data_IF_769878030026
#
_entry.id   IF_769878030026
#
_cell.length_a   1.000
_cell.length_b   1.000
_cell.length_c   1.000
_cell.angle_alpha   90.00
_cell.angle_beta   90.00
_cell.angle_gamma   90.00
#
_symmetry.space_group_name_H-M   'P 1'
#
loop_
_entity.id
_entity.type
_entity.pdbx_description
1 polymer ?
#
# COMPACT_ATOMS: atom_id res chain seq x y z
N UNK A 1 52.12 -15.21 -16.96
CA UNK A 1 51.42 -16.40 -17.23
C UNK A 1 49.75 -16.71 -17.67
N UNK A 2 49.95 -16.24 -18.33
CA UNK A 2 49.38 -16.98 -19.75
C UNK A 2 48.33 -18.05 -19.19
N UNK A 3 47.36 -19.04 -19.66
CA UNK A 3 46.81 -18.98 -21.33
C UNK A 3 45.76 -19.31 -20.61
N UNK A 4 44.64 -19.40 -21.73
CA UNK A 4 43.61 -19.53 -22.61
C UNK A 4 42.93 -21.00 -21.84
N UNK A 5 41.84 -21.19 -23.01
CA UNK A 5 41.27 -22.51 -23.24
C UNK A 5 39.99 -22.03 -24.09
N UNK A 6 39.24 -22.03 -25.23
CA UNK A 6 39.38 -22.64 -26.51
C UNK A 6 38.01 -23.18 -26.28
N UNK A 7 36.91 -22.73 -26.88
CA UNK A 7 36.34 -22.97 -28.40
C UNK A 7 36.20 -24.33 -28.82
N UNK A 8 35.23 -25.30 -28.96
CA UNK A 8 34.88 -26.37 -30.25
C UNK A 8 33.85 -26.03 -30.66
N UNK A 9 33.89 -25.96 -32.18
CA UNK A 9 32.53 -25.82 -32.95
C UNK A 9 32.33 -26.79 -33.59
N UNK A 10 31.81 -27.81 -33.76
CA UNK A 10 30.87 -28.78 -35.26
C UNK A 10 30.27 -29.26 -35.05
N UNK A 11 28.77 -29.83 -36.20
CA UNK A 11 28.39 -29.29 -37.23
C UNK A 11 27.25 -29.60 -37.47
N UNK A 12 26.22 -28.88 -38.26
CA UNK A 12 25.34 -29.49 -38.68
C UNK A 12 24.76 -30.71 -39.10
N UNK A 13 23.41 -30.89 -39.06
CA UNK A 13 22.42 -31.62 -38.99
C UNK A 13 21.11 -30.71 -39.70
N UNK A 14 21.40 -30.98 -41.10
CA UNK A 14 20.18 -30.83 -42.19
C UNK A 14 18.74 -31.11 -41.37
N UNK A 15 18.03 -30.14 -40.88
CA UNK A 15 16.57 -30.49 -40.63
C UNK A 15 15.90 -29.69 -42.09
N UNK A 16 15.56 -30.29 -43.13
CA UNK A 16 14.38 -30.18 -44.37
C UNK A 16 12.85 -29.80 -43.28
N UNK A 17 12.83 -28.78 -43.48
CA UNK A 17 11.45 -28.20 -43.36
C UNK A 17 10.71 -27.90 -44.84
N UNK A 18 9.83 -28.49 -44.87
CA UNK A 18 8.78 -28.67 -46.29
C UNK A 18 7.63 -27.02 -45.79
N UNK A 19 8.17 -26.18 -46.19
CA UNK A 19 7.06 -25.41 -46.72
C UNK A 19 6.33 -25.23 -47.60
N UNK A 20 4.59 -25.64 -46.94
CA UNK A 20 3.54 -26.07 -48.11
C UNK A 20 3.44 -24.65 -48.98
N UNK A 21 3.62 -24.23 -50.04
CA UNK A 21 3.21 -23.43 -51.42
C UNK A 21 1.82 -22.89 -50.62
N UNK A 22 1.84 -21.06 -50.44
CA UNK A 22 0.64 -20.86 -50.19
C UNK A 22 0.51 -20.60 -51.72
N UNK A 23 -1.04 -20.84 -52.86
CA UNK A 23 -1.03 -20.29 -53.64
C UNK A 23 -1.55 -18.99 -53.44
N UNK A 24 -1.78 -18.17 -54.92
CA UNK A 24 -2.09 -17.08 -54.54
C UNK A 24 -3.69 -17.04 -54.39
N UNK A 25 -4.11 -15.61 -54.42
CA UNK A 25 -5.99 -15.97 -55.06
C UNK A 25 -6.28 -14.93 -56.13
N UNK A 26 -6.81 -15.62 -57.18
CA UNK A 26 -7.28 -15.82 -58.53
C UNK A 26 -7.76 -14.37 -58.18
N UNK A 27 -7.10 -13.67 -59.29
CA UNK A 27 -7.56 -12.02 -60.09
C UNK A 27 -9.14 -12.26 -60.60
N UNK A 28 -10.24 -12.01 -59.96
CA UNK A 28 -11.24 -11.61 -60.23
C UNK A 28 -11.61 -10.44 -61.12
N UNK A 29 -12.22 -10.30 -62.78
CA UNK A 29 -12.21 -9.31 -63.60
C UNK A 29 -13.37 -8.33 -62.93
N UNK A 30 -13.03 -6.82 -63.25
CA UNK A 30 -13.79 -6.06 -63.56
C UNK A 30 -15.07 -6.35 -64.64
N UNK A 31 -16.10 -5.65 -64.19
CA UNK A 31 -17.36 -4.94 -64.66
C UNK A 31 -17.43 -3.81 -64.03
N UNK A 32 -17.46 -3.12 -64.87
CA UNK A 32 -18.01 -1.24 -64.93
C UNK A 32 -19.52 -0.92 -65.53
N UNK A 33 -20.18 -0.53 -66.12
CA UNK A 33 -20.95 0.83 -65.04
C UNK A 33 -22.56 0.55 -65.55
N UNK A 34 -23.63 1.53 -65.01
CA UNK A 34 -24.41 2.52 -64.85
C UNK A 34 -25.65 2.66 -64.72
N UNK A 35 -26.18 3.64 -64.54
CA UNK A 35 -27.41 3.88 -64.46
C UNK A 35 -28.47 3.95 -63.04
N UNK A 36 -28.23 4.97 -62.35
CA UNK A 36 -29.83 5.96 -61.48
C UNK A 36 -29.77 7.24 -60.92
N UNK A 37 -29.71 7.75 -62.05
CA UNK A 37 -31.00 8.41 -62.22
C UNK A 37 -31.98 9.14 -60.92
N UNK A 38 -31.62 10.11 -60.39
CA UNK A 38 -32.76 11.60 -60.02
C UNK A 38 -33.90 11.24 -59.25
N UNK A 39 -33.44 12.42 -58.30
CA UNK A 39 -34.63 12.69 -57.57
C UNK A 39 -34.68 12.72 -55.94
N UNK A 40 -34.85 14.08 -55.19
CA UNK A 40 -35.30 15.71 -55.51
C UNK A 40 -35.39 16.35 -54.47
N UNK A 41 -35.01 17.53 -54.47
CA UNK A 41 -35.69 18.07 -53.86
C UNK A 41 -35.59 18.40 -52.05
N UNK A 42 -35.78 18.64 -50.77
CA UNK A 42 -36.51 19.37 -50.36
C UNK A 42 -35.65 20.27 -49.09
N UNK A 43 -35.73 21.52 -48.72
CA UNK A 43 -35.48 22.53 -48.12
C UNK A 43 -35.92 22.60 -46.45
N UNK A 44 -34.89 22.83 -45.58
CA UNK A 44 -35.50 23.43 -44.47
C UNK A 44 -36.10 23.22 -43.04
N UNK A 45 -36.39 23.04 -42.22
CA UNK A 45 -36.25 24.43 -40.92
C UNK A 45 -35.10 23.89 -39.76
N UNK A 46 -34.93 25.59 -39.11
CA UNK A 46 -33.81 25.86 -38.30
C UNK A 46 -34.37 25.15 -36.96
N UNK A 47 -34.07 24.79 -35.87
CA UNK A 47 -34.93 25.17 -34.30
C UNK A 47 -34.39 26.01 -33.93
N UNK A 48 -35.38 26.30 -32.99
CA UNK A 48 -36.00 27.48 -32.25
C UNK A 48 -35.06 27.71 -30.86
N UNK A 49 -34.65 29.45 -30.68
CA UNK A 49 -33.93 29.88 -29.46
C UNK A 49 -34.95 30.10 -28.19
N UNK A 50 -34.14 29.67 -27.55
CA UNK A 50 -35.19 29.55 -25.43
C UNK A 50 -34.32 29.26 -24.65
N UNK A 51 -33.99 29.76 -23.45
CA UNK A 51 -34.19 30.96 -22.85
C UNK A 51 -33.29 30.70 -21.91
N UNK A 52 -32.47 32.20 -21.23
CA UNK A 52 -31.81 32.37 -20.15
C UNK A 52 -33.03 31.77 -19.01
N UNK A 53 -31.69 30.88 -18.06
CA UNK A 53 -32.58 31.06 -16.52
C UNK A 53 -31.40 30.80 -15.74
N UNK A 54 -31.51 32.39 -14.93
CA UNK A 54 -30.10 33.01 -13.76
C UNK A 54 -30.67 31.93 -12.70
N UNK A 55 -29.57 31.24 -12.21
CA UNK A 55 -29.74 31.36 -10.24
C UNK A 55 -29.74 32.49 -9.51
N UNK A 56 -30.47 32.61 -9.33
CA UNK A 56 -30.29 33.60 -7.80
C UNK A 56 -29.62 33.13 -6.33
N UNK A 57 -28.97 33.29 -6.16
CA UNK A 57 -28.16 33.50 -4.88
C UNK A 57 -29.08 33.64 -3.77
N UNK A 58 -29.16 32.61 -2.72
CA UNK A 58 -30.09 33.14 -1.53
C UNK A 58 -29.08 32.85 -0.80
N UNK A 59 -28.51 33.83 -0.25
CA UNK A 59 -27.41 34.36 1.09
C UNK A 59 -27.80 34.60 2.28
N UNK A 60 -28.81 33.57 2.55
CA UNK A 60 -29.30 33.53 4.37
C UNK A 60 -28.32 33.63 5.60
N UNK A 61 -28.53 34.63 6.23
CA UNK A 61 -27.57 34.89 7.63
C UNK A 61 -27.74 33.11 8.41
N UNK A 62 -26.06 32.86 8.46
CA UNK A 62 -25.70 32.02 9.41
C UNK A 62 -25.74 33.18 10.58
N UNK A 63 -26.36 33.03 11.77
CA UNK A 63 -26.56 33.54 12.85
C UNK A 63 -25.65 32.59 14.17
N UNK A 64 -24.44 33.29 14.38
CA UNK A 64 -23.43 33.11 15.42
C UNK A 64 -24.19 32.54 16.70
N UNK A 65 -24.15 31.42 16.96
CA UNK A 65 -24.31 30.26 18.08
C UNK A 65 -23.15 30.60 19.04
N UNK A 66 -22.94 31.29 19.79
CA UNK A 66 -21.96 31.24 21.19
C UNK A 66 -21.74 29.81 21.86
N UNK A 67 -20.81 28.97 21.49
CA UNK A 67 -20.40 28.11 22.23
C UNK A 67 -20.08 28.32 23.02
N UNK A 68 -20.34 27.79 24.69
CA UNK A 68 -19.92 27.86 26.25
C UNK A 68 -18.53 27.28 26.38
N UNK A 69 -17.64 28.54 27.14
CA UNK A 69 -16.35 27.70 27.51
C UNK A 69 -16.26 26.55 28.19
N UNK A 70 -15.66 25.28 27.68
CA UNK A 70 -15.02 24.52 28.56
C UNK A 70 -15.24 22.52 27.83
N UNK A 71 -15.69 22.81 27.03
CA UNK A 71 -15.92 21.44 26.03
C UNK A 71 -14.53 21.70 24.69
N UNK A 72 -13.84 20.81 24.61
CA UNK A 72 -12.88 20.24 24.08
C UNK A 72 -14.38 19.98 22.31
N UNK A 73 -13.88 20.74 21.31
CA UNK A 73 -14.57 20.77 20.41
C UNK A 73 -14.90 19.02 20.13
N UNK A 74 -15.96 18.69 19.66
CA UNK A 74 -15.84 16.88 19.49
C UNK A 74 -15.28 16.99 18.01
N UNK A 75 -13.97 16.52 17.30
CA UNK A 75 -13.46 16.37 16.35
C UNK A 75 -14.89 15.82 15.39
N UNK A 76 -15.24 15.15 15.68
CA UNK A 76 -16.70 14.08 14.84
C UNK A 76 -17.57 14.74 14.37
N UNK A 77 -18.14 15.90 14.61
CA UNK A 77 -19.23 16.69 13.90
C UNK A 77 -18.55 16.93 12.29
N UNK A 78 -17.39 17.20 12.39
CA UNK A 78 -16.78 17.86 10.75
C UNK A 78 -16.38 15.88 10.20
N UNK A 79 -16.60 15.16 10.24
CA UNK A 79 -15.79 14.04 9.60
C UNK A 79 -17.50 13.22 8.82
N UNK A 80 -18.93 13.43 9.29
CA UNK A 80 -19.56 12.51 9.12
C UNK A 80 -20.58 13.71 7.97
N UNK A 81 -20.65 15.09 7.86
CA UNK A 81 -21.06 15.84 6.93
C UNK A 81 -20.68 15.46 5.31
N UNK A 82 -20.13 14.48 5.40
CA UNK A 82 -19.58 13.68 3.83
C UNK A 82 -21.09 12.95 3.20
N UNK A 83 -21.84 14.13 2.42
CA UNK A 83 -23.01 13.56 2.33
C UNK A 83 -23.30 12.20 1.29
N UNK A 84 -24.18 11.02 1.68
CA UNK A 84 -24.05 9.78 0.95
C UNK A 84 -25.24 10.13 -0.38
N UNK A 85 -25.08 11.00 -0.98
CA UNK A 85 -26.27 10.84 -2.38
C UNK A 85 -25.38 9.95 -3.10
N UNK A 86 -26.12 8.69 -3.29
CA UNK A 86 -25.94 7.74 -3.91
C UNK A 86 -26.67 8.44 -5.56
N UNK A 87 -26.05 9.12 -6.26
CA UNK A 87 -26.24 9.27 -7.60
C UNK A 87 -26.79 8.15 -8.20
N UNK A 88 -27.83 8.07 -8.33
CA UNK A 88 -28.78 7.12 -9.10
C UNK A 88 -28.54 8.11 -10.96
N UNK A 89 -27.40 7.46 -11.36
CA UNK A 89 -26.83 7.42 -13.40
C UNK A 89 -28.00 6.56 -14.01
N UNK A 90 -29.10 7.57 -14.48
CA UNK A 90 -30.19 7.12 -15.50
C UNK A 90 -29.03 6.40 -16.69
N UNK A 91 -29.98 5.91 -17.06
CA UNK A 91 -29.62 5.43 -18.50
C UNK A 91 -29.69 6.05 -19.95
N UNK A 92 -28.65 6.43 -20.33
CA UNK A 92 -28.19 6.91 -21.86
C UNK A 92 -27.20 6.08 -22.40
N UNK A 93 -28.25 5.37 -23.43
CA UNK A 93 -27.44 4.46 -24.82
C UNK A 93 -26.68 5.03 -25.32
N UNK A 94 -25.20 4.53 -25.37
CA UNK A 94 -23.90 4.87 -25.86
C UNK A 94 -23.34 3.42 -26.54
N UNK A 95 -22.74 3.20 -28.03
CA UNK A 95 -22.22 1.67 -28.59
C UNK A 95 -20.86 1.48 -27.90
N UNK A 96 -20.65 0.59 -27.23
CA UNK A 96 -19.64 0.14 -26.46
C UNK A 96 -18.87 -0.52 -27.69
N UNK A 97 -17.74 -0.76 -28.15
CA UNK A 97 -16.65 -1.13 -28.39
C UNK A 97 -16.54 -2.55 -27.84
N UNK A 98 -16.50 -3.79 -28.41
CA UNK A 98 -16.18 -5.18 -27.60
C UNK A 98 -14.84 -5.06 -27.30
N UNK A 99 -14.50 -4.91 -26.57
CA UNK A 99 -12.84 -5.38 -26.07
C UNK A 99 -12.97 -6.96 -25.52
N UNK A 100 -13.45 -7.96 -26.02
CA UNK A 100 -13.18 -9.77 -25.74
C UNK A 100 -11.80 -9.79 -25.39
N UNK A 101 -11.98 -9.63 -24.11
CA UNK A 101 -10.54 -10.22 -23.61
C UNK A 101 -10.75 -12.01 -23.48
N UNK A 102 -10.15 -12.54 -24.30
CA UNK A 102 -10.35 -14.31 -24.49
C UNK A 102 -9.15 -14.83 -24.10
N UNK A 103 -9.32 -15.69 -22.92
CA UNK A 103 -7.63 -16.21 -22.28
C UNK A 103 -8.00 -15.88 -20.78
N UNK A 104 -8.78 -16.63 -20.00
CA UNK A 104 -8.44 -16.81 -18.59
C UNK A 104 -9.59 -17.71 -17.97
N UNK A 105 -9.77 -18.75 -18.02
CA UNK A 105 -10.66 -20.03 -17.60
C UNK A 105 -10.13 -21.30 -17.80
N UNK A 106 -9.18 -21.76 -18.01
CA UNK A 106 -8.15 -22.99 -18.23
C UNK A 106 -7.54 -23.22 -17.37
N UNK A 107 -7.18 -22.56 -16.15
CA UNK A 107 -6.22 -22.68 -14.88
C UNK A 107 -6.86 -23.08 -13.57
N UNK A 108 -8.45 -23.13 -13.18
CA UNK A 108 -8.49 -23.19 -12.30
C UNK A 108 -9.30 -24.53 -11.88
N UNK A 109 -9.08 -25.76 -12.30
CA UNK A 109 -9.71 -27.31 -12.04
C UNK A 109 -8.19 -27.63 -11.40
N UNK A 110 -7.30 -28.01 -10.63
CA UNK A 110 -6.37 -28.77 -10.21
C UNK A 110 -5.80 -28.33 -8.67
N UNK A 111 -6.59 -27.88 -7.88
CA UNK A 111 -6.02 -27.49 -6.55
C UNK A 111 -6.99 -27.97 -5.33
N UNK A 112 -7.16 -28.90 -5.30
CA UNK A 112 -8.04 -29.54 -4.40
C UNK A 112 -7.29 -30.66 -3.30
N UNK A 113 -6.51 -31.21 -2.79
CA UNK A 113 -6.14 -31.75 -2.13
C UNK A 113 -4.69 -31.38 -1.18
N UNK A 114 -4.79 -31.80 0.00
CA UNK A 114 -3.28 -31.71 0.93
C UNK A 114 -3.09 -30.41 1.55
N UNK A 115 -3.93 -29.76 2.81
CA UNK A 115 -2.74 -29.41 3.94
C UNK A 115 -3.23 -30.18 5.22
N UNK A 116 -2.57 -30.55 6.19
CA UNK A 116 -2.82 -31.23 7.46
C UNK A 116 -2.05 -30.47 8.47
N UNK A 117 -2.55 -29.71 9.82
CA UNK A 117 -1.58 -29.48 10.75
C UNK A 117 -1.15 -28.38 10.91
N UNK A 118 -1.26 -27.19 11.01
CA UNK A 118 -1.07 -25.78 11.19
C UNK A 118 -0.68 -25.71 12.91
N UNK A 119 0.22 -25.40 13.26
CA UNK A 119 0.56 -25.35 14.79
C UNK A 119 0.35 -23.86 15.21
N UNK A 120 -0.31 -23.95 16.90
CA UNK A 120 -0.89 -22.96 16.76
C UNK A 120 0.12 -21.44 17.25
N UNK A 121 0.29 -20.36 16.75
CA UNK A 121 1.13 -20.04 16.98
C UNK A 121 0.44 -18.28 17.84
N UNK A 122 0.93 -18.02 19.36
CA UNK A 122 0.20 -17.52 20.41
C UNK A 122 -0.28 -15.86 19.48
N UNK A 123 -0.79 -15.23 19.84
CA UNK A 123 -1.01 -13.66 19.63
C UNK A 123 -0.20 -12.91 19.72
N UNK A 124 0.33 -12.36 19.01
CA UNK A 124 0.79 -11.56 19.32
C UNK A 124 0.25 -9.96 18.57
N UNK A 125 0.13 -8.90 19.89
CA UNK A 125 -0.16 -8.22 19.77
C UNK A 125 -0.15 -7.04 18.49
N UNK A 126 -1.38 -6.49 17.86
CA UNK A 126 -1.26 -5.62 16.85
C UNK A 126 -1.21 -4.20 17.34
N UNK A 127 0.04 -3.60 16.90
CA UNK A 127 -0.11 -2.29 17.24
C UNK A 127 -1.24 -1.39 16.35
N UNK A 128 -2.64 -1.59 15.73
CA UNK A 128 -3.39 -0.90 15.48
C UNK A 128 -3.02 0.41 15.89
N UNK A 129 -2.40 1.22 15.11
CA UNK A 129 -2.31 2.78 15.37
C UNK A 129 -1.48 3.51 16.91
N UNK A 130 -0.02 3.40 16.84
CA UNK A 130 0.74 4.29 17.14
C UNK A 130 0.31 4.47 19.24
N UNK A 131 0.40 3.38 19.43
CA UNK A 131 0.11 3.44 21.12
C UNK A 131 1.37 4.40 21.59
N UNK A 132 1.38 5.34 22.46
CA UNK A 132 2.70 5.76 23.30
C UNK A 132 3.52 4.03 23.32
N UNK A 133 5.01 4.32 23.84
CA UNK A 133 5.61 2.68 24.00
C UNK A 133 4.92 2.56 25.65
N UNK A 134 4.24 1.24 25.46
CA UNK A 134 4.20 0.98 26.86
C UNK A 134 5.30 0.38 26.91
N UNK A 135 5.28 0.36 28.33
CA UNK A 135 6.45 -0.39 29.36
C UNK A 135 6.44 -1.21 29.86
N UNK A 136 7.24 -2.41 29.02
CA UNK A 136 7.32 -3.65 28.41
C UNK A 136 7.15 -4.12 30.24
N UNK A 137 6.01 -5.43 30.51
CA UNK A 137 5.82 -5.73 31.38
C UNK A 137 7.35 -6.87 31.36
N UNK A 138 7.80 -6.97 33.01
CA UNK A 138 9.34 -7.70 33.50
C UNK A 138 9.03 -8.87 33.04
N UNK A 139 9.22 -9.84 32.27
CA UNK A 139 9.15 -10.88 31.96
C UNK A 139 9.96 -11.87 32.25
N UNK A 140 10.15 -13.07 33.15
CA UNK A 140 10.59 -13.43 34.10
C UNK A 140 11.41 -14.26 33.64
N UNK A 141 13.16 -14.08 34.18
CA UNK A 141 13.91 -14.62 33.38
C UNK A 141 13.82 -16.65 33.82
N UNK A 142 13.79 -17.76 33.67
CA UNK A 142 13.05 -19.06 33.66
C UNK A 142 13.09 -19.78 32.60
N UNK A 143 13.75 -19.61 31.75
CA UNK A 143 14.38 -21.05 30.73
C UNK A 143 15.80 -20.66 30.66
N UNK A 144 16.06 -21.69 31.74
CA UNK A 144 17.96 -22.06 31.65
C UNK A 144 18.30 -22.75 30.73
N UNK A 145 19.07 -22.02 28.97
CA UNK A 145 19.31 -22.76 28.62
C UNK A 145 20.55 -23.14 28.82
N UNK A 146 21.12 -24.23 28.60
CA UNK A 146 22.47 -24.94 28.89
C UNK A 146 23.51 -24.03 28.61
N UNK A 147 24.07 -23.58 29.43
CA UNK A 147 25.17 -22.27 29.18
C UNK A 147 26.98 -23.72 28.76
N UNK A 148 27.42 -22.79 27.30
CA UNK A 148 28.35 -23.38 26.94
C UNK A 148 29.76 -23.13 28.43
N UNK A 149 30.52 -24.27 28.51
CA UNK A 149 31.98 -24.47 29.47
C UNK A 149 32.29 -23.04 29.40
N UNK A 150 32.54 -22.58 30.17
CA UNK A 150 33.64 -21.47 30.96
C UNK A 150 34.95 -21.68 30.46
N UNK A 151 35.50 -21.22 29.85
CA UNK A 151 36.91 -21.30 28.98
C UNK A 151 37.53 -20.03 29.93
N UNK A 152 38.35 -20.39 30.99
CA UNK A 152 39.05 -19.73 31.72
C UNK A 152 40.40 -19.20 30.97
N UNK A 153 40.17 -18.33 30.20
CA UNK A 153 41.57 -18.08 29.01
C UNK A 153 41.55 -16.71 29.18
N UNK A 154 43.01 -16.25 30.38
CA UNK A 154 43.19 -14.84 30.57
C UNK A 154 44.39 -14.20 29.00
N UNK A 155 43.80 -13.07 28.78
CA UNK A 155 44.49 -12.34 28.04
C UNK A 155 44.59 -12.02 26.58
N UNK A 156 43.08 -11.95 25.89
CA UNK A 156 43.00 -11.41 24.42
C UNK A 156 42.09 -10.15 24.60
N UNK A 157 42.64 -9.36 23.56
CA UNK A 157 42.17 -8.20 23.26
C UNK A 157 41.03 -7.91 23.16
N UNK A 158 40.52 -6.59 23.55
CA UNK A 158 39.14 -6.16 23.06
C UNK A 158 38.72 -6.13 21.85
N UNK A 159 37.55 -7.41 21.84
CA UNK A 159 36.89 -7.46 20.57
C UNK A 159 36.45 -6.67 19.91
N UNK A 160 36.58 -5.62 19.52
CA UNK A 160 35.46 -4.79 18.84
C UNK A 160 34.17 -5.76 18.55
N UNK A 161 33.12 -5.32 19.10
CA UNK A 161 31.98 -5.67 18.77
C UNK A 161 31.53 -5.16 17.21
N UNK A 162 31.79 -6.65 16.23
CA UNK A 162 31.47 -6.35 14.70
C UNK A 162 29.80 -6.65 15.05
N UNK A 163 29.05 -5.39 14.60
CA UNK A 163 27.64 -5.39 14.75
C UNK A 163 27.19 -7.01 13.95
N UNK A 164 25.87 -6.94 13.78
CA UNK A 164 25.34 -7.65 13.17
C UNK A 164 25.26 -7.46 11.80
N UNK A 165 25.60 -8.69 10.99
CA UNK A 165 25.99 -8.59 9.09
C UNK A 165 24.50 -7.77 8.76
N UNK A 166 24.43 -6.75 7.95
CA UNK A 166 23.21 -6.11 7.15
C UNK A 166 22.71 -7.54 6.36
N UNK A 167 23.35 -8.30 6.17
CA UNK A 167 22.40 -9.23 5.44
C UNK A 167 21.71 -10.38 6.22
N UNK A 168 22.24 -10.54 7.58
CA UNK A 168 21.21 -11.45 8.80
C UNK A 168 19.91 -10.58 9.21
N UNK A 169 20.51 -9.04 9.23
CA UNK A 169 19.08 -8.71 9.82
C UNK A 169 18.15 -8.35 8.79
N UNK A 170 18.14 -8.16 7.18
CA UNK A 170 16.89 -8.57 6.11
C UNK A 170 16.81 -9.56 5.86
N UNK A 171 17.49 -10.79 6.68
CA UNK A 171 16.94 -12.04 6.78
C UNK A 171 15.76 -12.24 8.12
N UNK A 172 16.33 -11.93 9.22
CA UNK A 172 15.42 -11.91 10.45
C UNK A 172 14.19 -10.60 9.97
N UNK A 173 13.83 -9.49 9.20
CA UNK A 173 13.25 -8.64 8.44
C UNK A 173 11.94 -9.67 7.78
N UNK A 174 12.70 -10.61 7.01
CA UNK A 174 11.89 -11.42 5.83
C UNK A 174 11.32 -12.44 6.54
N UNK A 175 12.08 -13.19 7.40
CA UNK A 175 11.01 -13.71 8.83
C UNK A 175 9.70 -13.22 8.73
N UNK A 176 9.74 -12.25 9.18
CA UNK A 176 8.59 -11.74 10.00
C UNK A 176 7.18 -11.74 8.66
N UNK A 177 6.21 -11.71 9.22
CA UNK A 177 5.16 -11.14 8.46
C UNK A 177 4.60 -10.04 7.61
N UNK A 178 5.24 -9.52 8.99
CA UNK A 178 4.88 -7.79 8.73
C UNK A 178 6.22 -7.14 7.42
N UNK A 179 7.12 -7.93 8.00
CA UNK A 179 8.47 -7.62 7.38
C UNK A 179 8.25 -8.00 5.44
N UNK A 180 7.53 -9.40 5.25
CA UNK A 180 7.41 -9.70 4.08
C UNK A 180 6.51 -8.83 3.12
N UNK A 181 5.26 -8.44 4.09
CA UNK A 181 4.40 -7.05 3.72
C UNK A 181 5.37 -6.20 2.86
N UNK A 182 6.05 -5.53 3.89
CA UNK A 182 6.69 -3.90 3.51
C UNK A 182 7.76 -4.19 2.24
N UNK A 183 8.32 -5.20 2.05
CA UNK A 183 9.11 -5.48 1.33
C UNK A 183 8.28 -6.11 -0.07
N UNK A 184 7.51 -6.97 0.01
CA UNK A 184 6.46 -6.87 -0.96
C UNK A 184 6.21 -5.73 -1.60
N UNK A 185 5.72 -4.66 -0.47
CA UNK A 185 5.29 -3.55 -1.05
C UNK A 185 6.43 -2.55 -1.83
N UNK A 186 7.79 -2.50 -1.25
CA UNK A 186 8.59 -1.95 -1.56
C UNK A 186 9.26 -2.35 -3.53
N UNK A 187 9.20 -3.95 -3.24
CA UNK A 187 9.30 -4.52 -4.84
C UNK A 187 8.40 -4.03 -5.51
N UNK A 188 7.06 -3.86 -5.44
CA UNK A 188 5.79 -3.57 -6.44
C UNK A 188 6.08 -1.84 -6.33
N UNK A 189 6.22 -1.15 -5.64
CA UNK A 189 6.43 -0.04 -6.22
C UNK A 189 7.20 0.59 -6.83
N UNK A 190 8.87 -0.09 -6.58
CA UNK A 190 9.91 -0.05 -6.99
C UNK A 190 9.29 -0.15 -8.80
N UNK A 191 9.02 -1.79 -8.87
CA UNK A 191 8.77 -2.37 -10.48
C UNK A 191 7.65 -1.38 -10.94
N UNK A 192 6.63 -0.54 -11.05
CA UNK A 192 5.79 0.28 -10.86
C UNK A 192 6.67 1.69 -11.37
N UNK A 193 7.57 1.54 -10.35
CA UNK A 193 8.72 3.11 -10.60
C UNK A 193 9.10 2.97 -12.30
N UNK A 194 9.78 1.90 -11.89
CA UNK A 194 10.84 1.64 -13.28
C UNK A 194 9.63 1.12 -14.46
N UNK A 195 8.61 0.64 -14.56
CA UNK A 195 7.37 0.80 -15.97
C UNK A 195 6.92 2.44 -15.67
N UNK A 196 6.57 3.02 -15.32
CA UNK A 196 6.83 4.71 -15.21
C UNK A 196 8.08 5.07 -15.77
N UNK A 197 8.93 4.92 -15.46
CA UNK A 197 10.59 5.57 -16.17
C UNK A 197 10.91 4.85 -17.24
N UNK A 198 10.20 4.10 -17.61
CA UNK A 198 10.58 2.96 -19.00
C UNK A 198 9.65 3.72 -19.69
N UNK A 199 8.33 4.62 -19.32
CA UNK A 199 7.20 5.04 -20.36
C UNK A 199 7.46 6.60 -20.80
N UNK A 200 8.68 7.26 -19.68
CA UNK A 200 9.13 8.16 -19.99
C UNK A 200 10.32 8.26 -20.53
N UNK A 201 11.07 7.24 -20.69
CA UNK A 201 12.37 6.94 -21.89
C UNK A 201 11.46 6.44 -23.47
N UNK A 202 10.24 5.97 -23.55
CA UNK A 202 10.02 5.62 -24.18
C UNK A 202 9.20 6.85 -25.40
N UNK A 203 8.75 7.88 -24.32
CA UNK A 203 8.44 9.18 -25.14
C UNK A 203 9.75 9.83 -25.69
N UNK A 204 10.56 9.82 -25.28
CA UNK A 204 11.95 10.66 -25.86
C UNK A 204 12.80 9.49 -26.70
N UNK A 205 12.67 8.33 -26.56
CA UNK A 205 13.28 7.37 -27.37
C UNK A 205 12.49 5.98 -27.94
N UNK A 206 12.75 6.06 -29.05
CA UNK A 206 11.06 4.22 -30.04
C UNK A 206 12.44 2.92 -28.72
N UNK A 207 11.59 2.65 -27.83
CA UNK A 207 12.01 1.44 -26.99
C UNK A 207 11.78 0.14 -28.55
N UNK A 208 13.04 -0.25 -27.92
CA UNK A 208 13.53 -1.84 -28.86
C UNK A 208 12.32 -2.72 -29.05
N UNK A 209 11.92 -3.39 -29.41
CA UNK A 209 10.92 -4.40 -29.18
C UNK A 209 10.28 -5.33 -28.00
N UNK A 210 11.82 -5.80 -27.88
CA UNK A 210 12.23 -6.74 -26.74
C UNK A 210 11.89 -6.11 -25.19
N UNK A 211 11.64 -4.63 -25.11
CA UNK A 211 11.16 -3.71 -23.84
C UNK A 211 9.57 -3.52 -24.31
N UNK A 212 9.50 -3.56 -25.75
CA UNK A 212 7.59 -3.62 -25.06
C UNK A 212 7.11 -4.93 -24.74
N UNK A 213 7.80 -5.98 -24.95
CA UNK A 213 7.62 -7.71 -24.52
C UNK A 213 7.40 -7.93 -23.22
N UNK A 214 8.68 -7.14 -22.55
CA UNK A 214 9.01 -7.10 -20.95
C UNK A 214 8.48 -6.32 -20.56
N UNK A 215 7.87 -5.22 -20.90
CA UNK A 215 6.71 -4.33 -20.19
C UNK A 215 5.35 -5.21 -19.43
N UNK A 216 5.04 -6.00 -20.73
CA UNK A 216 3.65 -6.54 -20.43
C UNK A 216 3.99 -7.67 -19.42
N UNK A 217 4.93 -8.15 -19.57
CA UNK A 217 5.28 -9.05 -18.66
C UNK A 217 5.45 -8.85 -17.28
N UNK A 218 6.30 -7.74 -16.94
CA UNK A 218 6.20 -7.03 -15.68
C UNK A 218 5.41 -6.71 -15.31
N UNK A 219 3.79 -5.54 -15.97
CA UNK A 219 2.47 -5.44 -15.35
C UNK A 219 2.20 -6.69 -14.98
N UNK A 220 2.16 -8.03 -15.58
CA UNK A 220 0.84 -9.25 -15.11
C UNK A 220 1.68 -9.34 -13.54
N UNK A 221 3.41 -9.03 -13.56
CA UNK A 221 3.88 -9.77 -12.60
C UNK A 221 3.80 -8.76 -11.43
N UNK A 222 3.77 -7.18 -11.72
CA UNK A 222 3.19 -6.31 -10.79
C UNK A 222 1.92 -6.57 -10.15
N UNK A 223 0.85 -6.60 -11.06
CA UNK A 223 -0.64 -7.25 -10.31
C UNK A 223 -0.66 -8.37 -9.77
N UNK A 224 0.45 -9.58 -10.09
CA UNK A 224 0.16 -10.87 -9.06
C UNK A 224 0.75 -9.97 -7.79
N UNK A 225 1.96 -9.52 -7.76
CA UNK A 225 2.74 -9.22 -6.28
C UNK A 225 1.33 -8.31 -5.89
N UNK A 226 0.82 -7.50 -6.12
CA UNK A 226 -0.34 -6.88 -5.77
C UNK A 226 -1.50 -7.66 -5.21
N UNK A 227 -1.64 -8.68 -6.15
CA UNK A 227 -2.69 -9.53 -5.17
C UNK A 227 -2.33 -10.70 -4.56
N UNK A 228 -1.16 -11.41 -4.59
CA UNK A 228 -0.43 -12.29 -3.24
C UNK A 228 -0.51 -11.22 -2.10
N UNK A 229 0.38 -10.28 -2.31
CA UNK A 229 -0.24 -9.32 -0.60
C UNK A 229 -0.94 -9.55 -0.35
N UNK A 230 -2.69 -9.01 -1.18
CA UNK A 230 -3.75 -8.64 -0.59
C UNK A 230 -4.19 -10.16 -0.09
N UNK A 231 -3.77 -11.31 -0.75
CA UNK A 231 -4.58 -12.78 -0.04
C UNK A 231 -3.46 -12.95 1.47
N UNK A 232 -2.08 -12.68 1.44
CA UNK A 232 -1.72 -12.60 2.98
C UNK A 232 -2.25 -11.92 3.72
N UNK A 233 -3.06 -11.11 3.24
CA UNK A 233 -3.83 -9.89 4.17
C UNK A 233 -5.18 -10.28 4.58
N UNK A 234 -5.93 -11.41 3.74
CA UNK A 234 -7.12 -11.97 3.99
C UNK A 234 -7.47 -11.82 5.39
N UNK A 235 -8.44 -12.07 5.90
CA UNK A 235 -9.12 -12.04 7.25
C UNK A 235 -8.19 -11.32 7.74
N UNK A 236 -7.54 -10.38 8.22
CA UNK A 236 -7.13 -9.76 8.84
C UNK A 236 -8.26 -9.11 9.51
N UNK A 237 -9.16 -8.83 8.95
CA UNK A 237 -10.43 -8.27 9.57
C UNK A 237 -11.02 -8.91 11.22
N UNK A 238 -10.41 -10.16 11.12
CA UNK A 238 -10.71 -11.47 12.36
C UNK A 238 -10.29 -10.85 13.79
N UNK A 239 -9.14 -9.52 13.62
CA UNK A 239 -8.29 -9.05 15.06
C UNK A 239 -9.29 -8.12 15.14
N UNK A 240 -9.98 -7.00 14.28
CA UNK A 240 -10.88 -5.69 15.32
C UNK A 240 -11.93 -6.65 15.53
N UNK A 241 -12.43 -7.59 14.70
CA UNK A 241 -13.74 -8.55 15.52
C UNK A 241 -13.65 -9.57 16.69
N UNK A 242 -12.19 -9.48 16.85
CA UNK A 242 -11.63 -10.40 18.33
C UNK A 242 -11.68 -9.23 18.98
N UNK A 243 -11.44 -8.09 19.37
CA UNK A 243 -11.40 -7.13 20.28
C UNK A 243 -13.19 -6.37 20.59
N UNK A 244 -13.62 -6.29 18.97
CA UNK A 244 -15.28 -6.29 19.49
C UNK A 244 -16.00 -6.88 20.58
N UNK A 245 -15.83 -8.65 20.19
CA UNK A 245 -16.08 -9.54 21.18
C UNK A 245 -15.81 -9.71 22.53
N UNK A 246 -14.51 -8.78 22.83
CA UNK A 246 -14.05 -8.77 24.47
C UNK A 246 -15.13 -8.22 25.26
N UNK A 247 -15.13 -8.67 26.14
CA UNK A 247 -16.21 -8.22 27.43
C UNK A 247 -15.18 -7.29 28.07
N UNK A 248 -14.59 -6.57 27.65
CA UNK A 248 -14.03 -5.33 28.43
C UNK A 248 -15.28 -4.42 27.79
N UNK A 249 -15.13 -3.12 28.82
CA UNK A 249 -16.14 -1.85 28.20
C UNK A 249 -14.84 -1.46 27.26
N UNK A 250 -15.88 -0.83 26.52
CA UNK A 250 -15.01 -0.51 25.63
C UNK A 250 -15.32 1.21 24.94
N UNK A 251 -14.71 2.20 25.57
CA UNK A 251 -15.21 3.57 25.44
C UNK A 251 -15.85 3.90 23.93
N UNK A 252 -16.89 4.85 23.42
CA UNK A 252 -17.33 4.72 22.51
C UNK A 252 -16.58 5.17 21.16
N UNK A 253 -15.63 6.07 21.14
CA UNK A 253 -15.09 6.84 20.22
C UNK A 253 -14.49 5.46 19.81
N UNK A 254 -13.46 4.66 20.36
CA UNK A 254 -12.68 3.55 20.62
C UNK A 254 -13.50 2.28 19.55
N UNK A 255 -14.78 2.52 20.14
CA UNK A 255 -15.92 0.82 19.47
C UNK A 255 -15.78 2.11 17.81
N UNK A 256 -16.00 3.16 17.82
CA UNK A 256 -16.27 3.66 16.47
C UNK A 256 -15.16 3.16 15.61
N UNK A 257 -13.79 3.40 16.46
CA UNK A 257 -12.22 3.52 15.14
C UNK A 257 -12.69 1.76 15.28
N UNK A 258 -12.81 0.79 15.67
CA UNK A 258 -12.99 -0.53 15.93
C UNK A 258 -13.78 -0.78 14.34
N UNK A 259 -15.29 -0.36 14.47
CA UNK A 259 -16.06 -0.53 13.35
C UNK A 259 -15.31 0.36 12.26
N UNK A 260 -14.53 1.17 11.92
CA UNK A 260 -14.25 2.17 10.81
C UNK A 260 -13.05 0.95 10.51
N UNK A 261 -12.18 0.61 11.08
CA UNK A 261 -11.06 -0.67 10.59
C UNK A 261 -11.53 -2.09 10.77
N UNK A 262 -12.75 -2.23 10.63
CA UNK A 262 -13.36 -3.57 10.46
C UNK A 262 -14.04 -3.33 8.72
N UNK A 263 -14.67 -2.34 8.94
CA UNK A 263 -15.35 -1.56 7.74
C UNK A 263 -14.03 -1.98 6.33
N UNK A 264 -13.26 -1.09 6.81
CA UNK A 264 -11.78 -1.09 5.88
C UNK A 264 -11.29 -2.20 5.34
N UNK A 265 -11.11 -2.93 6.64
CA UNK A 265 -10.60 -4.65 5.95
C UNK A 265 -11.48 -5.49 5.34
N UNK A 266 -12.53 -5.74 5.73
CA UNK A 266 -14.00 -6.42 4.99
C UNK A 266 -13.94 -5.77 3.28
N UNK A 267 -14.17 -4.15 3.17
CA UNK A 267 -14.07 -4.15 2.34
C UNK A 267 -12.61 -4.44 0.92
N UNK A 268 -11.34 -4.19 1.64
CA UNK A 268 -9.98 -4.75 0.83
C UNK A 268 -10.29 -6.23 1.00
N UNK A 269 -11.17 -7.62 1.86
CA UNK A 269 -11.15 -8.31 1.87
C UNK A 269 -11.99 -8.42 0.16
N UNK A 270 -13.59 -8.01 0.20
CA UNK A 270 -14.74 -7.94 -0.73
C UNK A 270 -13.92 -7.90 -1.98
N UNK A 271 -13.04 -7.13 -1.94
CA UNK A 271 -12.28 -6.49 -3.26
C UNK A 271 -11.00 -7.92 -3.91
N UNK A 272 -10.39 -8.57 -2.85
CA UNK A 272 -9.75 -9.19 -3.21
C UNK A 272 -10.01 -10.52 -3.84
N UNK A 273 -11.41 -11.07 -3.13
CA UNK A 273 -12.20 -12.10 -3.47
C UNK A 273 -12.63 -11.52 -4.77
N UNK A 274 -13.59 -10.83 -5.40
CA UNK A 274 -13.74 -10.41 -6.48
C UNK A 274 -12.52 -10.35 -7.45
N UNK A 275 -11.64 -9.98 -7.15
CA UNK A 275 -10.09 -10.51 -7.47
C UNK A 275 -9.97 -12.04 -8.57
N UNK A 276 -10.29 -12.77 -7.45
CA UNK A 276 -10.06 -14.43 -7.01
C UNK A 276 -11.46 -14.73 -7.82
N UNK A 277 -12.47 -13.92 -8.75
CA UNK A 277 -13.61 -14.36 -9.38
C UNK A 277 -14.63 -15.33 -8.58
N UNK A 278 -14.48 -15.02 -7.26
CA UNK A 278 -15.32 -15.49 -6.37
C UNK A 278 -16.56 -14.44 -6.01
N UNK A 279 -16.34 -13.36 -5.51
CA UNK A 279 -17.53 -12.38 -6.08
C UNK A 279 -17.49 -11.68 -6.82
N UNK A 280 -18.77 -11.38 -7.14
CA UNK A 280 -19.08 -10.35 -8.94
C UNK A 280 -18.27 -8.94 -8.93
N UNK A 281 -18.07 -8.92 -10.06
CA UNK A 281 -16.81 -7.79 -10.42
C UNK A 281 -17.64 -6.74 -10.07
N UNK A 282 -19.16 -6.42 -9.92
CA UNK A 282 -19.61 -5.54 -9.99
C UNK A 282 -20.06 -5.04 -8.52
N UNK A 283 -20.01 -5.81 -7.67
CA UNK A 283 -19.66 -6.04 -5.88
C UNK A 283 -17.71 -5.40 -6.06
N UNK A 284 -16.87 -6.15 -6.39
CA UNK A 284 -15.92 -5.75 -6.40
C UNK A 284 -15.46 -4.70 -6.83
N UNK A 285 -16.02 -3.91 -8.18
CA UNK A 285 -15.73 -2.50 -7.81
C UNK A 285 -16.30 -1.76 -7.05
N UNK A 286 -17.77 -1.64 -6.14
CA UNK A 286 -18.16 -1.13 -5.34
C UNK A 286 -17.16 -1.07 -4.16
N UNK A 287 -16.79 -2.48 -3.88
CA UNK A 287 -15.71 -2.84 -2.37
C UNK A 287 -14.19 -1.90 -2.82
N UNK A 288 -13.95 -1.85 -4.16
CA UNK A 288 -12.89 -1.13 -3.97
C UNK A 288 -12.30 1.04 -3.78
N UNK A 289 -14.20 0.97 -4.58
CA UNK A 289 -13.86 2.81 -3.85
C UNK A 289 -14.13 2.71 -2.45
N UNK A 290 -14.94 2.27 -1.81
CA UNK A 290 -15.05 1.95 -0.26
C UNK A 290 -13.72 2.12 0.31
N UNK A 291 -12.73 0.74 0.30
CA UNK A 291 -12.01 0.21 0.63
C UNK A 291 -10.98 1.79 0.20
N UNK A 292 -11.16 2.49 -0.83
CA UNK A 292 -9.95 3.95 -1.31
C UNK A 292 -10.43 4.82 0.06
N UNK A 293 -11.86 4.97 0.07
CA UNK A 293 -12.28 5.99 0.64
C UNK A 293 -12.33 6.26 2.28
N UNK A 294 -12.19 4.40 2.94
CA UNK A 294 -11.62 4.07 3.85
C UNK A 294 -10.15 4.02 4.87
N UNK A 295 -9.65 3.86 3.76
CA UNK A 295 -8.53 3.75 3.35
C UNK A 295 -8.02 5.48 3.74
N UNK A 296 -8.09 6.45 2.74
CA UNK A 296 -8.47 7.85 3.10
C UNK A 296 -8.37 8.50 4.52
N UNK A 297 -10.26 7.82 5.00
CA UNK A 297 -10.53 8.16 6.39
C UNK A 297 -9.47 7.65 7.22
N UNK A 298 -8.71 6.90 7.52
CA UNK A 298 -8.25 5.99 8.50
C UNK A 298 -6.57 6.98 8.83
N UNK A 299 -6.22 7.12 7.49
CA UNK A 299 -4.83 7.76 7.40
C UNK A 299 -5.10 9.02 7.86
N UNK A 300 -6.38 10.13 7.09
CA UNK A 300 -6.56 11.50 7.94
C UNK A 300 -6.67 11.42 9.50
N UNK A 301 -7.19 10.23 9.78
CA UNK A 301 -7.47 10.06 11.63
C UNK A 301 -6.03 9.50 12.01
N UNK A 302 -5.20 9.05 11.40
CA UNK A 302 -3.89 8.64 11.83
C UNK A 302 -3.04 10.23 11.65
N UNK A 303 -3.19 10.88 10.83
CA UNK A 303 -2.27 12.06 11.06
C UNK A 303 -3.07 13.57 11.91
N UNK A 304 -4.13 13.38 12.37
CA UNK A 304 -4.88 13.79 12.85
C UNK A 304 -4.47 13.70 14.56
N UNK A 305 -4.41 12.28 14.60
CA UNK A 305 -3.76 11.83 16.12
C UNK A 305 -2.50 12.07 16.40
N UNK A 306 -1.95 11.94 15.17
CA UNK A 306 -0.08 12.54 15.35
C UNK A 306 0.25 13.74 15.72
N UNK A 307 -0.79 14.88 14.80
CA UNK A 307 -0.67 16.01 14.63
C UNK A 307 -0.66 16.77 16.10
N UNK A 308 -2.18 16.47 16.64
CA UNK A 308 -3.11 17.12 17.78
C UNK A 308 -2.72 16.79 19.27
N UNK A 309 -2.13 15.20 19.24
CA UNK A 309 -2.16 14.47 20.27
C UNK A 309 -0.20 14.53 20.60
N UNK A 310 0.40 13.71 19.73
CA UNK A 310 1.66 13.39 19.41
C UNK A 310 2.71 14.42 19.61
N UNK A 311 2.76 15.41 18.83
CA UNK A 311 3.62 16.50 18.49
C UNK A 311 3.15 17.41 19.75
N UNK A 312 2.31 17.96 20.78
CA UNK A 312 2.29 18.88 21.52
C UNK A 312 2.80 17.85 22.81
N UNK A 313 2.39 16.73 22.71
CA UNK A 313 3.31 16.65 23.99
C UNK A 313 4.66 15.89 24.31
N UNK A 314 5.13 15.63 22.96
CA UNK A 314 6.71 15.73 22.84
C UNK A 314 7.48 17.51 23.27
N UNK A 315 5.93 18.34 22.57
CA UNK A 315 7.13 19.73 22.53
C UNK A 315 7.13 20.01 23.80
N UNK A 316 5.75 19.69 25.18
CA UNK A 316 5.59 19.73 26.63
C UNK A 316 6.97 19.14 27.02
N UNK A 317 6.74 17.87 26.71
CA UNK A 317 8.01 17.18 27.39
C UNK A 317 9.47 17.46 27.10
N UNK A 318 10.14 18.26 26.25
CA UNK A 318 10.92 19.37 25.77
C UNK A 318 11.09 20.25 26.79
N UNK A 319 10.25 21.09 27.44
CA UNK A 319 10.28 22.28 27.66
C UNK A 319 10.28 22.07 29.61
N UNK A 320 9.49 20.84 29.93
CA UNK A 320 9.28 20.90 31.19
C UNK A 320 10.78 19.80 32.09
N UNK A 321 11.68 20.27 31.24
CA UNK A 321 12.88 19.51 32.01
C UNK A 321 14.07 20.60 32.79
N UNK A 322 13.49 21.43 33.30
CA UNK A 322 14.65 22.22 33.91
C UNK A 322 16.04 21.27 34.81
N UNK A 323 16.92 22.09 34.60
CA UNK A 323 17.97 21.45 35.34
C UNK A 323 17.42 21.81 36.43
N UNK A 324 17.10 20.96 37.49
CA UNK A 324 17.13 20.71 39.07
C UNK A 324 18.79 19.95 39.54
N UNK A 325 19.38 20.60 38.84
CA UNK A 325 20.87 20.22 39.85
C UNK A 325 20.78 20.16 41.14
N UNK A 326 20.24 18.74 41.63
CA UNK A 326 20.25 18.59 43.33
C UNK A 326 21.94 17.24 43.10
N UNK A 327 22.74 17.77 43.98
CA UNK A 327 24.02 17.37 44.13
C UNK A 327 23.72 16.80 45.48
N UNK A 328 23.70 15.53 45.02
CA UNK A 328 24.10 14.69 46.27
C UNK A 328 23.95 13.08 46.20
N UNK A 329 25.16 12.38 45.98
CA UNK A 329 25.36 11.22 46.42
C UNK A 329 25.31 10.07 45.35
N UNK A 330 26.26 9.78 44.13
CA UNK A 330 27.09 8.53 44.21
C UNK A 330 26.78 6.97 43.87
N UNK A 331 25.42 6.90 43.15
CA UNK A 331 25.04 5.89 42.52
C UNK A 331 25.68 5.87 41.22
N UNK A 332 26.45 5.28 41.04
CA UNK A 332 26.79 4.71 39.13
C UNK A 332 25.62 4.31 38.44
N UNK A 333 24.59 4.80 38.19
CA UNK A 333 23.19 4.33 37.79
C UNK A 333 23.34 5.47 36.26
N UNK A 334 23.28 4.49 35.22
CA UNK A 334 23.24 5.10 33.79
C UNK A 334 22.65 6.31 33.47
N UNK A 335 23.00 7.49 33.63
CA UNK A 335 22.11 8.43 33.41
C UNK A 335 22.18 8.91 32.09
N UNK A 336 22.80 8.62 31.00
CA UNK A 336 23.21 8.66 29.53
C UNK A 336 21.90 8.07 28.91
N UNK A 337 20.75 7.25 29.37
CA UNK A 337 19.31 6.60 28.57
C UNK A 337 18.19 7.76 28.71
N UNK A 338 18.31 8.72 29.32
CA UNK A 338 17.08 9.38 29.13
C UNK A 338 16.85 10.40 28.00
N UNK A 339 17.71 10.82 28.03
CA UNK A 339 17.78 12.08 26.47
C UNK A 339 17.92 11.88 25.24
N UNK A 340 18.69 10.45 25.19
CA UNK A 340 18.97 9.86 23.90
C UNK A 340 17.54 9.26 23.55
N UNK A 341 16.52 8.60 24.39
CA UNK A 341 15.51 8.00 23.96
C UNK A 341 14.15 9.38 23.06
N UNK A 342 14.50 10.20 24.26
CA UNK A 342 13.56 11.71 23.80
C UNK A 342 13.87 12.29 22.46
N UNK A 343 14.90 12.33 21.84
CA UNK A 343 15.51 12.43 20.80
C UNK A 343 15.07 11.43 19.36
N UNK A 344 15.22 10.25 20.12
CA UNK A 344 14.36 9.05 18.93
C UNK A 344 13.32 9.16 18.52
N UNK A 345 12.20 9.40 19.75
CA UNK A 345 10.86 9.15 19.89
C UNK A 345 10.15 10.93 18.85
N UNK A 346 10.82 11.63 19.01
CA UNK A 346 10.46 12.69 18.00
C UNK A 346 10.76 12.68 16.55
N UNK A 347 12.31 12.04 16.62
CA UNK A 347 12.82 11.46 14.86
C UNK A 347 11.66 11.31 14.67
N UNK A 348 11.29 8.99 15.30
CA UNK A 348 9.93 8.63 15.25
C UNK A 348 8.76 9.01 14.64
N UNK A 349 8.64 10.27 14.95
CA UNK A 349 7.20 10.69 15.10
C UNK A 349 7.29 11.65 13.95
N UNK A 350 8.43 12.54 13.73
CA UNK A 350 8.40 12.76 12.31
C UNK A 350 8.42 12.20 11.30
N UNK A 351 9.13 10.92 10.87
CA UNK A 351 9.21 9.63 10.09
C UNK A 351 7.89 9.36 9.44
N UNK A 352 7.36 9.24 11.15
CA UNK A 352 5.56 9.13 11.00
C UNK A 352 4.94 9.60 10.11
N UNK A 353 5.10 10.86 10.68
CA UNK A 353 4.53 12.55 9.92
C UNK A 353 4.38 11.89 8.40
N UNK A 354 6.00 12.43 7.74
CA UNK A 354 6.31 12.24 6.06
C UNK A 354 5.76 11.07 5.53
N UNK A 355 5.54 9.60 6.45
CA UNK A 355 4.86 8.73 5.93
C UNK A 355 3.50 9.07 5.75
N UNK A 356 2.53 9.47 6.90
CA UNK A 356 0.94 9.67 6.82
C UNK A 356 0.85 10.68 5.64
N UNK A 357 1.43 11.71 5.49
CA UNK A 357 1.84 12.78 4.55
C UNK A 357 1.70 11.60 2.95
N UNK A 358 2.40 11.47 2.87
CA UNK A 358 2.70 10.26 1.69
C UNK A 358 1.81 9.52 1.37
N UNK A 359 1.34 8.77 2.15
CA UNK A 359 0.10 8.10 1.56
C UNK A 359 -0.92 8.73 1.67
N UNK A 360 -1.09 10.13 2.41
CA UNK A 360 -2.63 11.00 2.21
C UNK A 360 -2.71 10.97 1.00
N UNK A 361 -1.53 12.07 0.88
CA UNK A 361 -0.91 12.54 -1.09
C UNK A 361 -1.48 10.78 -2.18
N UNK A 362 -1.24 10.19 -1.74
CA UNK A 362 -1.08 8.92 -2.29
C UNK A 362 -2.68 8.21 -2.81
N UNK A 363 -3.79 8.35 -1.46
CA UNK A 363 -4.85 7.66 -1.21
C UNK A 363 -5.87 9.29 -2.19
N UNK A 364 -5.94 10.58 -1.51
CA UNK A 364 -6.61 11.58 -2.18
C UNK A 364 -6.28 11.57 -3.76
N UNK A 365 -4.99 10.97 -4.41
CA UNK A 365 -5.05 11.36 -5.84
C UNK A 365 -6.21 10.31 -6.43
N UNK A 366 -6.51 8.67 -5.74
CA UNK A 366 -7.36 7.99 -5.90
C UNK A 366 -8.76 8.64 -5.66
N UNK A 367 -9.13 8.51 -4.28
CA UNK A 367 -10.22 9.48 -4.25
C UNK A 367 -10.81 10.62 -5.03
N UNK A 368 -10.68 11.17 -4.89
CA UNK A 368 -10.53 12.84 -6.19
C UNK A 368 -10.57 12.01 -7.26
N UNK A 369 -9.94 11.43 -8.07
CA UNK A 369 -9.78 10.42 -9.65
C UNK A 369 -8.72 12.11 -10.11
N UNK A 370 -8.07 12.62 -9.73
CA UNK A 370 -7.22 13.91 -10.37
C UNK A 370 -6.88 13.03 -11.60
N UNK A 371 -6.78 13.36 -12.95
CA UNK A 371 -6.19 12.03 -14.03
C UNK A 371 -5.38 13.07 -14.22
N UNK A 372 -4.49 13.93 -14.27
CA UNK A 372 -3.85 14.92 -15.06
C UNK A 372 -2.27 13.84 -14.32
N UNK A 373 -1.93 13.60 -12.94
CA UNK A 373 -0.85 13.73 -12.75
C UNK A 373 -0.89 12.05 -11.83
N UNK A 374 -1.79 11.22 -12.03
CA UNK A 374 -2.23 10.45 -10.94
C UNK A 374 -0.85 8.83 -10.99
N UNK A 375 -0.71 8.83 -12.03
CA UNK A 375 0.19 7.58 -12.31
C UNK A 375 1.78 7.99 -11.67
N UNK A 376 2.34 9.31 -12.18
CA UNK A 376 3.89 9.71 -11.62
C UNK A 376 3.61 10.01 -10.00
N UNK A 377 2.86 10.43 -9.35
CA UNK A 377 2.39 10.74 -7.99
C UNK A 377 2.17 9.48 -7.19
N UNK A 378 1.40 8.92 -7.58
CA UNK A 378 1.05 7.29 -7.25
C UNK A 378 2.48 6.73 -6.86
N UNK A 379 3.22 6.48 -8.14
CA UNK A 379 4.65 5.71 -8.46
C UNK A 379 5.20 6.50 -7.40
N UNK A 380 5.72 7.72 -6.91
CA UNK A 380 6.92 8.46 -5.66
C UNK A 380 6.51 8.06 -5.06
N UNK A 381 4.93 8.55 -4.19
CA UNK A 381 4.36 8.62 -3.03
C UNK A 381 4.59 7.28 -2.54
N UNK A 382 3.79 6.09 -3.12
CA UNK A 382 3.77 4.95 -3.07
C UNK A 382 5.76 4.26 -2.56
N UNK A 383 6.45 4.87 -3.51
CA UNK A 383 8.16 3.96 -3.41
C UNK A 383 8.37 4.55 -1.72
N UNK A 384 8.33 5.99 -1.68
CA UNK A 384 8.67 7.02 -0.76
C UNK A 384 8.18 6.38 0.63
N UNK A 385 6.66 6.14 0.57
CA UNK A 385 5.68 5.40 1.62
C UNK A 385 6.47 3.93 2.03
N UNK A 386 6.77 3.20 0.84
CA UNK A 386 7.49 1.69 1.64
C UNK A 386 8.43 2.21 1.81
N UNK A 387 10.18 2.55 1.32
CA UNK A 387 10.55 3.63 1.68
C UNK A 387 10.92 3.13 2.95
N UNK A 388 9.95 4.44 3.97
CA UNK A 388 10.27 4.97 4.61
C UNK A 388 10.25 3.83 5.98
N UNK A 389 8.57 3.02 5.67
CA UNK A 389 8.15 1.70 5.95
C UNK A 389 9.29 0.69 6.27
N UNK A 390 10.03 0.36 5.46
CA UNK A 390 11.01 -0.79 5.17
C UNK A 390 12.07 -0.36 6.21
N UNK A 391 12.70 0.82 6.18
CA UNK A 391 13.73 1.74 7.08
C UNK A 391 13.67 1.72 8.48
N UNK A 392 12.05 1.96 8.68
CA UNK A 392 12.10 1.73 9.96
C UNK A 392 12.05 0.07 10.98
N UNK A 393 11.76 -0.63 10.30
CA UNK A 393 11.61 -2.35 10.30
C UNK A 393 12.85 -2.47 10.34
N UNK A 394 13.98 -2.31 9.47
CA UNK A 394 15.05 -2.56 9.76
C UNK A 394 15.76 -1.83 10.64
N UNK A 395 16.07 -0.50 11.23
CA UNK A 395 16.14 -0.05 12.26
C UNK A 395 15.93 -0.93 13.61
N UNK A 396 14.51 -1.31 13.60
CA UNK A 396 14.03 -2.45 14.73
C UNK A 396 14.24 -3.62 15.14
N UNK A 397 14.44 -4.13 13.78
CA UNK A 397 15.74 -5.68 13.74
C UNK A 397 17.45 -5.31 14.04
N UNK A 398 17.15 -4.19 13.78
CA UNK A 398 18.80 -3.37 14.07
C UNK A 398 19.49 -3.35 15.35
N UNK A 399 18.18 -2.96 15.96
CA UNK A 399 18.74 -2.36 17.55
C UNK A 399 18.42 -4.07 18.24
N UNK A 400 17.46 -4.55 17.54
CA UNK A 400 17.32 -6.04 18.46
C UNK A 400 18.40 -6.73 18.41
N UNK A 401 19.38 -6.64 16.67
CA UNK A 401 20.50 -7.80 17.04
C UNK A 401 22.03 -7.06 18.09
N UNK A 402 21.90 -6.04 18.23
CA UNK A 402 22.79 -5.34 19.55
C UNK A 402 22.45 -5.35 20.69
N UNK A 403 21.18 -5.69 21.23
CA UNK A 403 20.97 -5.81 22.56
C UNK A 403 20.84 -7.36 22.76
N UNK A 404 21.57 -8.43 21.60
CA UNK A 404 21.56 -9.97 22.04
C UNK A 404 23.70 -10.40 21.93
N UNK A 405 23.63 -9.11 22.19
CA UNK A 405 25.58 -9.66 22.08
C UNK A 405 25.65 -9.48 23.66
#
# INVERSE_FOLDING_TARGET
>A
MSAYWISHSSPDSHIEQHYPLRTPPSRRHATDPSSRSVRDLNPFPSPPISTTTSPTLYLDSIQSAETPPGEDPDPWKIVFNMDLTAGETSTGGGMAGSWRVEGSQELTRRLTSHSSSVAEEQPEHDEGVWGVPQPQPHLNPRRRWASPTRVTGSGIGEIKHVGPLPIAVWASVMDTSKGRDKVLKCLQYSLRTYLYLLSLVAAVRPLSPWFKANSKRMRIAVSGLSLTRKCLLLLNPLHPLTHLLSPEPTSAPTLIRHLIDLASSLADDLYCLSRLGIVGKRTGKIADRWANRFWLLTTLMALYTLHLRTLPRLALSSTAAPESISPSSNEVVDSQSPVRTKSKARRDAEWTGRKLLADLVFVSYEVLELSWMKEPVQCVMGLCAAFISSGKLYDQHWAAGLGKG
#
